data_IF_879419819343
#
_entry.id   IF_879419819343
#
_cell.length_a   1.000
_cell.length_b   1.000
_cell.length_c   1.000
_cell.angle_alpha   90.00
_cell.angle_beta   90.00
_cell.angle_gamma   90.00
#
_symmetry.space_group_name_H-M   'P 1'
#
loop_
_entity.id
_entity.type
_entity.pdbx_description
1 polymer ?
#
# COMPACT_ATOMS: atom_id res chain seq x y z
N UNK A 1 8.87 -4.91 5.11
CA UNK A 1 8.48 -3.93 6.34
C UNK A 1 9.13 -4.70 7.61
N UNK A 2 9.83 -4.22 8.57
CA UNK A 2 10.33 -4.68 9.70
C UNK A 2 9.31 -5.20 10.66
N UNK A 3 7.87 -4.66 10.61
CA UNK A 3 6.73 -4.97 11.22
C UNK A 3 5.88 -5.61 10.77
N UNK A 4 5.41 -6.84 10.03
CA UNK A 4 4.61 -6.99 8.97
C UNK A 4 3.38 -6.82 9.87
N UNK A 5 2.32 -6.96 9.36
CA UNK A 5 0.85 -6.76 10.27
C UNK A 5 0.21 -7.95 9.74
N UNK A 6 0.59 -8.94 8.69
CA UNK A 6 0.20 -10.04 8.17
C UNK A 6 1.37 -11.33 7.38
N UNK A 7 0.80 -12.41 7.50
CA UNK A 7 1.59 -13.73 6.80
C UNK A 7 2.81 -13.11 5.57
N UNK A 8 1.95 -12.07 4.38
CA UNK A 8 2.28 -11.44 3.80
C UNK A 8 1.98 -10.06 3.46
N UNK A 9 2.89 -9.22 3.66
CA UNK A 9 2.83 -7.58 3.82
C UNK A 9 4.06 -7.03 2.99
N UNK A 10 3.62 -6.78 1.88
CA UNK A 10 5.14 -6.03 1.29
C UNK A 10 3.97 -4.61 0.65
N UNK A 11 5.06 -3.39 0.34
CA UNK A 11 5.05 -2.18 0.12
C UNK A 11 4.95 -1.87 -1.73
N UNK A 12 4.22 -0.94 -2.06
CA UNK A 12 4.27 -0.49 -3.26
C UNK A 12 4.35 0.94 -3.37
N UNK A 13 5.74 1.68 -3.87
CA UNK A 13 6.32 2.92 -3.37
C UNK A 13 6.70 3.16 -4.97
N UNK A 14 6.57 4.89 -5.62
CA UNK A 14 6.94 4.96 -6.91
C UNK A 14 8.50 5.68 -6.30
N UNK A 15 9.39 5.70 -7.62
CA UNK A 15 10.40 6.16 -7.49
C UNK A 15 10.17 7.61 -7.10
N UNK A 16 9.62 8.04 -8.09
CA UNK A 16 9.55 9.77 -7.53
C UNK A 16 9.23 9.86 -6.18
N UNK A 17 9.48 11.08 -5.27
CA UNK A 17 9.45 10.96 -3.98
C UNK A 17 8.03 11.65 -4.06
N UNK A 18 6.91 11.42 -3.52
CA UNK A 18 5.62 12.07 -2.79
C UNK A 18 5.97 12.23 -1.75
N UNK A 19 5.20 13.08 -0.73
CA UNK A 19 5.43 12.83 0.73
C UNK A 19 3.65 11.96 1.32
N UNK A 20 2.79 12.17 0.60
CA UNK A 20 1.92 11.38 0.86
C UNK A 20 0.97 11.44 -0.73
N UNK A 21 -0.46 10.60 -0.39
CA UNK A 21 -1.36 10.60 -1.51
C UNK A 21 -1.81 11.60 -1.70
N UNK A 22 -1.36 12.71 -1.08
CA UNK A 22 -2.24 14.29 -1.51
C UNK A 22 -1.43 15.05 -2.38
N UNK A 23 0.57 14.59 -2.31
CA UNK A 23 0.68 14.94 -3.10
C UNK A 23 0.88 14.79 -4.74
N UNK A 24 0.45 13.94 -5.12
CA UNK A 24 0.76 13.41 -6.05
C UNK A 24 -0.25 14.09 -7.32
N UNK A 25 1.21 14.81 -7.90
CA UNK A 25 0.31 15.55 -9.49
C UNK A 25 0.12 14.81 -10.85
N UNK A 26 -0.10 13.20 -10.93
CA UNK A 26 0.05 12.78 -12.03
C UNK A 26 -0.88 11.45 -12.12
N UNK A 27 -1.52 12.02 -13.15
CA UNK A 27 -2.52 10.35 -13.19
C UNK A 27 -1.72 9.62 -13.33
N UNK A 28 -0.55 9.10 -14.69
CA UNK A 28 0.17 8.38 -14.35
C UNK A 28 0.92 7.52 -13.33
N UNK A 29 1.22 8.35 -12.46
CA UNK A 29 1.60 7.70 -11.28
C UNK A 29 0.18 6.98 -10.39
N UNK A 30 -0.50 7.78 -10.41
CA UNK A 30 -1.63 6.82 -9.45
C UNK A 30 -2.17 5.61 -10.39
N UNK A 31 -1.81 5.57 -11.70
CA UNK A 31 -2.19 4.41 -12.63
C UNK A 31 -1.06 3.45 -12.28
N UNK A 32 0.10 3.53 -12.33
CA UNK A 32 1.36 2.69 -12.18
C UNK A 32 1.58 2.23 -10.90
N UNK A 33 0.91 3.04 -9.54
CA UNK A 33 0.87 2.68 -8.41
C UNK A 33 -0.18 1.57 -8.10
N UNK A 34 -1.35 1.86 -8.65
CA UNK A 34 -2.39 0.61 -8.83
C UNK A 34 -2.27 -0.51 -9.11
N UNK A 35 -1.97 0.00 -10.75
CA UNK A 35 -2.20 -1.25 -11.51
C UNK A 35 -0.71 -2.33 -11.24
N UNK A 36 0.57 -2.14 -10.25
CA UNK A 36 1.23 -2.59 -10.03
C UNK A 36 1.07 -3.65 -8.93
N UNK A 37 -0.01 -3.31 -7.78
CA UNK A 37 -0.96 -3.86 -6.62
C UNK A 37 -1.35 -5.31 -7.30
N UNK A 38 -2.75 -5.83 -8.57
CA UNK A 38 -2.65 -6.83 -8.70
C UNK A 38 -1.63 -7.79 -9.70
N UNK A 39 -0.84 -6.87 -10.11
CA UNK A 39 0.16 -7.98 -11.04
C UNK A 39 1.32 -8.46 -9.98
N UNK A 40 1.68 -7.56 -9.18
CA UNK A 40 2.04 -8.24 -7.83
C UNK A 40 1.47 -9.65 -7.10
N UNK A 41 0.72 -9.32 -7.22
CA UNK A 41 -0.75 -10.43 -6.04
C UNK A 41 -0.51 -11.70 -7.14
N UNK A 42 -0.63 -11.39 -8.12
CA UNK A 42 -0.86 -12.23 -9.21
C UNK A 42 0.57 -13.22 -9.52
N UNK A 43 1.39 -12.51 -9.11
CA UNK A 43 2.98 -13.17 -9.48
C UNK A 43 2.97 -14.26 -7.91
N UNK A 44 2.55 -13.87 -6.95
CA UNK A 44 3.12 -13.87 -5.66
C UNK A 44 1.51 -15.20 -5.14
N UNK A 45 0.62 -15.74 -6.16
CA UNK A 45 -0.66 -16.49 -6.06
C UNK A 45 -1.48 -15.92 -4.97
N UNK A 46 -1.04 -14.63 -5.16
CA UNK A 46 -2.76 -14.26 -4.00
C UNK A 46 -3.50 -13.65 -4.74
N UNK A 47 -4.63 -14.04 -3.92
CA UNK A 47 -6.36 -14.00 -4.66
C UNK A 47 -6.90 -13.03 -3.61
N UNK A 48 -6.66 -12.42 -2.55
CA UNK A 48 -7.08 -11.55 -1.47
C UNK A 48 -6.19 -11.32 -0.93
N UNK A 49 -6.77 -9.79 -0.45
CA UNK A 49 -5.97 -8.74 -0.07
C UNK A 49 -5.99 -7.52 0.74
N UNK A 50 -5.79 -6.86 1.27
CA UNK A 50 -6.13 -5.51 1.66
C UNK A 50 -5.09 -4.84 1.45
N UNK A 51 -5.58 -3.64 0.74
CA UNK A 51 -4.36 -2.58 0.90
C UNK A 51 -5.17 -1.43 1.63
N UNK A 52 -3.90 -0.58 2.32
CA UNK A 52 -3.76 -0.08 3.05
C UNK A 52 -3.24 1.47 2.85
N UNK A 53 -3.63 2.90 2.64
CA UNK A 53 -2.43 3.94 2.25
C UNK A 53 -2.72 4.87 3.47
N UNK A 54 -1.92 5.31 4.19
CA UNK A 54 -2.19 6.42 5.20
C UNK A 54 -1.88 7.60 4.82
N UNK A 55 -2.70 8.77 4.87
CA UNK A 55 -2.05 9.95 4.50
C UNK A 55 -2.61 11.15 5.83
N UNK A 56 -0.94 11.27 5.91
CA UNK A 56 -1.25 11.83 7.41
C UNK A 56 -0.50 11.63 8.95
N UNK A 57 -0.39 11.85 10.12
CA UNK A 57 0.05 11.44 11.05
C UNK A 57 -0.94 11.00 11.79
N UNK A 58 -1.56 11.53 11.78
CA UNK A 58 -2.87 11.09 12.57
C UNK A 58 -3.88 9.74 11.70
N UNK A 59 -3.62 9.44 10.76
CA UNK A 59 -4.26 7.74 10.00
C UNK A 59 -3.07 7.23 10.04
N UNK A 60 -2.03 7.45 10.51
CA UNK A 60 -1.12 6.50 11.02
C UNK A 60 0.09 6.51 10.10
N UNK A 61 0.60 8.00 9.28
CA UNK A 61 1.45 7.74 8.66
C UNK A 61 2.68 8.43 9.28
N UNK A 62 3.59 7.77 9.14
CA UNK A 62 5.09 7.67 9.91
C UNK A 62 5.96 8.00 8.99
N UNK A 63 6.28 7.37 8.09
CA UNK A 63 7.48 7.48 6.87
C UNK A 63 6.77 8.29 5.64
N UNK A 64 7.25 9.56 5.75
CA UNK A 64 6.57 10.64 4.37
C UNK A 64 7.09 10.37 2.91
N UNK A 65 7.01 9.33 2.52
CA UNK A 65 7.14 8.70 0.97
C UNK A 65 6.38 7.79 0.60
N UNK A 66 5.21 8.55 -0.18
CA UNK A 66 3.98 7.65 -0.57
C UNK A 66 4.22 6.02 -0.43
N UNK A 67 3.37 5.28 0.48
CA UNK A 67 3.44 3.90 -0.28
C UNK A 67 2.16 3.35 0.32
N UNK A 68 1.84 2.13 -0.33
CA UNK A 68 0.61 1.38 -0.66
C UNK A 68 1.15 0.06 0.31
N UNK A 69 0.33 -0.10 1.68
CA UNK A 69 0.61 -1.54 2.19
C UNK A 69 0.05 -2.43 1.45
N UNK A 70 0.28 -3.77 1.51
CA UNK A 70 -0.57 -4.64 0.82
C UNK A 70 -0.22 -5.90 1.60
N UNK A 71 -1.40 -6.39 2.05
CA UNK A 71 -1.41 -7.34 3.58
C UNK A 71 -2.62 -8.80 3.01
N UNK A 72 -2.11 -9.98 3.05
CA UNK A 72 -2.60 -10.80 2.91
C UNK A 72 -2.40 -12.72 3.82
N UNK A 73 -3.12 -13.33 3.64
CA UNK A 73 -2.62 -14.82 4.43
C UNK A 73 -3.38 -15.15 6.01
N UNK A 74 -4.44 -13.99 6.24
CA UNK A 74 -4.99 -13.74 7.26
C UNK A 74 -6.36 -13.03 6.92
N UNK A 75 -7.66 -13.42 7.87
CA UNK A 75 -8.71 -13.09 7.76
C UNK A 75 -8.29 -11.20 8.12
N UNK A 76 -8.99 -10.08 7.71
CA UNK A 76 -9.18 -8.81 8.09
C UNK A 76 -10.25 -8.61 8.61
N UNK A 77 -10.26 -7.85 9.67
CA UNK A 77 -11.42 -7.52 10.62
C UNK A 77 -12.10 -5.98 10.09
N UNK A 78 -13.54 -5.54 9.97
CA UNK A 78 -14.04 -4.71 10.10
C UNK A 78 -14.60 -3.97 11.25
N UNK A 79 -14.16 -2.89 11.58
CA UNK A 79 -13.66 -1.67 11.32
C UNK A 79 -12.61 -2.11 11.07
N UNK A 80 -11.50 -1.15 9.90
CA UNK A 80 -10.31 -1.36 9.47
C UNK A 80 -9.41 -1.21 10.24
N UNK A 81 -9.94 -0.27 11.51
CA UNK A 81 -8.58 0.31 12.87
C UNK A 81 -8.60 0.11 13.98
#
# INVERSE_FOLDING_TARGET
>A
DLNPQAPVHFLVIPKKHYASLNDIDSKEIFADIFSAVPKIAEKLGIKEYRTVVNTGESAGQTVFHIHVHVMAGRNFNWPAG
#
